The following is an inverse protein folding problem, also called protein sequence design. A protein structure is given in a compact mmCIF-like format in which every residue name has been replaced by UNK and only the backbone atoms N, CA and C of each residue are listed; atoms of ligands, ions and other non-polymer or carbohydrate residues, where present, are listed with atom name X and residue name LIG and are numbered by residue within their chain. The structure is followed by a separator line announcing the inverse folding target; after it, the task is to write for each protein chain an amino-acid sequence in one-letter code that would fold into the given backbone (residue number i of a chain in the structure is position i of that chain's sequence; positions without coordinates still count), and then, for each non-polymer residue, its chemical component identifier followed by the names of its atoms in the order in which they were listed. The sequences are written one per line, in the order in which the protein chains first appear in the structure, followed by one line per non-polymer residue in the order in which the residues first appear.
data_IF_363271859489
#
_entry.id   IF_363271859489
#
_cell.length_a   1.000
_cell.length_b   1.000
_cell.length_c   1.000
_cell.angle_alpha   90.00
_cell.angle_beta   90.00
_cell.angle_gamma   90.00
#
_symmetry.space_group_name_H-M   'P 1'
#
loop_
_entity.id
_entity.type
_entity.pdbx_description
1 polymer ?
#
# COMPACT_ATOMS: atom_id res chain seq x y z
N UNK A 1 -3.78 -13.88 -16.18
CA UNK A 1 -3.48 -13.05 -15.18
C UNK A 1 -4.12 -12.97 -13.70
N UNK A 2 -4.98 -13.36 -13.07
CA UNK A 2 -5.76 -13.76 -11.75
C UNK A 2 -5.01 -12.18 -11.11
N UNK A 3 -6.35 -11.52 -10.49
CA UNK A 3 -6.20 -10.35 -10.09
C UNK A 3 -5.54 -9.90 -9.08
N UNK A 4 -4.85 -8.79 -8.43
CA UNK A 4 -4.18 -8.90 -7.13
C UNK A 4 -5.44 -9.21 -5.94
N UNK A 5 -4.97 -10.37 -5.39
CA UNK A 5 -5.32 -10.92 -4.00
C UNK A 5 -5.44 -9.97 -3.26
N UNK A 6 -4.52 -8.79 -3.01
CA UNK A 6 -3.85 -7.32 -1.79
C UNK A 6 -4.96 -6.15 -2.66
N UNK A 7 -5.74 -5.87 -1.81
CA UNK A 7 -6.10 -4.29 -1.48
C UNK A 7 -5.56 -3.74 -0.60
N UNK A 8 -4.97 -2.44 -1.32
CA UNK A 8 -4.53 -1.57 -0.22
C UNK A 8 -5.31 -0.07 0.25
N UNK A 9 -5.31 0.14 1.58
CA UNK A 9 -5.90 1.21 1.99
C UNK A 9 -4.74 2.13 3.20
N UNK A 10 -4.57 3.35 2.81
CA UNK A 10 -3.88 4.38 3.62
C UNK A 10 -4.94 4.68 4.68
N UNK A 11 -4.52 4.63 6.29
CA UNK A 11 -4.19 4.75 6.86
C UNK A 11 -4.16 6.07 7.74
N UNK A 12 -2.92 6.40 7.07
CA UNK A 12 -2.26 7.55 7.73
C UNK A 12 -0.75 8.10 7.22
N UNK A 13 0.47 8.63 7.76
CA UNK A 13 1.27 8.99 7.46
C UNK A 13 2.37 9.51 8.64
N UNK A 14 3.27 9.14 8.61
CA UNK A 14 4.22 9.98 10.09
C UNK A 14 5.62 10.64 9.22
N UNK A 15 5.48 12.04 9.81
CA UNK A 15 6.38 13.03 8.42
C UNK A 15 7.60 13.11 9.76
N UNK A 16 8.64 13.86 8.87
CA UNK A 16 9.72 14.05 9.31
C UNK A 16 10.38 15.11 8.73
N UNK A 17 10.39 16.45 9.39
CA UNK A 17 10.42 17.78 8.74
C UNK A 17 9.14 17.89 7.61
N UNK A 18 9.57 18.50 6.64
CA UNK A 18 8.52 18.73 5.47
C UNK A 18 8.22 17.38 5.33
N UNK A 19 8.97 15.89 4.84
CA UNK A 19 8.84 14.73 4.07
C UNK A 19 7.79 13.81 4.49
N UNK A 20 7.28 13.09 4.04
CA UNK A 20 6.37 11.65 4.82
C UNK A 20 7.63 10.62 4.84
N UNK A 21 7.92 10.43 5.83
CA UNK A 21 9.21 8.90 6.09
C UNK A 21 8.43 8.14 6.26
N UNK A 22 6.98 7.47 6.26
CA UNK A 22 5.92 6.53 6.13
C UNK A 22 4.81 6.24 6.00
N UNK A 23 3.94 5.44 5.73
CA UNK A 23 2.56 5.06 5.40
C UNK A 23 2.32 3.95 6.45
N UNK A 24 1.26 4.50 6.71
CA UNK A 24 0.62 3.07 7.80
C UNK A 24 -0.64 2.67 6.56
N UNK A 25 -0.23 1.35 6.36
CA UNK A 25 -1.08 0.79 5.25
C UNK A 25 -1.95 -0.11 6.01
N UNK A 26 -3.63 -0.62 6.06
CA UNK A 26 -3.95 -1.71 5.86
C UNK A 26 -3.93 -2.32 4.10
N UNK A 27 -3.49 -3.35 4.80
CA UNK A 27 -3.81 -4.45 3.67
C UNK A 27 -4.44 -5.91 3.82
N UNK A 28 -5.74 -6.26 2.77
CA UNK A 28 -6.38 -6.99 2.78
C UNK A 28 -6.22 -8.12 2.15
N UNK A 29 -5.83 -9.45 1.81
CA UNK A 29 -6.10 -10.10 0.86
C UNK A 29 -7.31 -10.98 0.98
N UNK A 30 -7.74 -10.78 -0.37
CA UNK A 30 -9.40 -10.92 -0.66
C UNK A 30 -9.54 -11.96 -0.83
N UNK A 31 -8.93 -13.07 -0.88
CA UNK A 31 -8.76 -14.57 -1.13
C UNK A 31 -9.37 -14.90 0.09
N UNK A 32 -8.96 -14.68 1.46
CA UNK A 32 -9.37 -15.50 2.75
C UNK A 32 -10.01 -14.29 3.77
N UNK A 33 -9.59 -13.01 3.31
CA UNK A 33 -10.65 -11.95 4.43
C UNK A 33 -9.20 -11.12 5.28
N UNK A 34 -7.92 -11.67 5.41
CA UNK A 34 -6.75 -11.71 6.08
C UNK A 34 -6.14 -9.94 5.99
N UNK A 35 -6.65 -9.33 7.37
CA UNK A 35 -6.18 -7.86 6.82
C UNK A 35 -5.32 -7.54 7.59
N UNK A 36 -4.09 -6.98 7.36
CA UNK A 36 -2.96 -6.60 8.25
C UNK A 36 -2.61 -4.94 8.39
N UNK A 37 -1.71 -4.59 9.07
CA UNK A 37 -1.66 -2.99 9.27
C UNK A 37 -0.30 -2.90 8.93
N UNK A 38 0.61 -2.48 8.13
CA UNK A 38 2.35 -2.49 7.97
C UNK A 38 2.47 -0.71 8.00
N UNK A 39 3.42 -0.34 8.92
CA UNK A 39 4.21 0.84 8.24
C UNK A 39 5.60 0.94 7.40
N UNK A 40 5.20 1.33 5.89
CA UNK A 40 6.04 1.19 5.06
C UNK A 40 6.54 2.36 4.82
N UNK A 41 8.49 2.62 4.98
CA UNK A 41 8.86 4.12 4.21
C UNK A 41 8.51 4.42 3.09
N UNK A 42 8.07 5.25 3.05
CA UNK A 42 8.19 6.06 1.43
C UNK A 42 8.79 5.66 0.32
N UNK A 43 10.34 6.06 0.79
CA UNK A 43 11.01 4.83 0.07
C UNK A 43 11.14 3.52 -1.21
N UNK A 44 10.59 2.82 0.37
CA UNK A 44 10.09 1.44 -0.23
C UNK A 44 9.05 0.90 -0.80
N UNK A 45 7.77 1.78 -0.33
CA UNK A 45 6.31 2.32 -0.55
C UNK A 45 6.55 2.49 -2.48
N UNK A 46 7.34 3.27 -3.28
CA UNK A 46 7.37 3.00 -4.43
C UNK A 46 8.13 2.23 -5.21
N UNK A 47 8.08 0.90 -4.66
CA UNK A 47 9.01 -0.24 -5.36
C UNK A 47 8.34 -1.80 -4.68
N UNK A 48 7.31 -1.77 -6.04
CA UNK A 48 7.17 -3.14 -6.15
C UNK A 48 7.60 -4.12 -5.77
N UNK A 49 8.94 -4.66 -5.84
CA UNK A 49 9.84 -5.42 -4.99
C UNK A 49 10.13 -5.19 -3.85
N UNK A 50 10.52 -4.02 -3.23
CA UNK A 50 10.66 -3.34 -1.62
C UNK A 50 9.06 -4.35 -1.26
N UNK A 51 7.95 -3.62 -1.64
CA UNK A 51 6.92 -4.22 -1.09
C UNK A 51 6.58 -5.40 -1.39
N UNK A 52 6.91 -6.33 -2.02
CA UNK A 52 7.01 -7.63 -2.25
C UNK A 52 7.54 -8.32 -1.20
N UNK A 53 8.56 -7.97 -0.82
CA UNK A 53 9.47 -8.05 0.28
C UNK A 53 9.28 -8.37 1.75
N UNK A 54 8.57 -7.02 1.60
CA UNK A 54 7.94 -6.04 3.22
C UNK A 54 6.53 -7.50 3.19
N UNK A 55 5.36 -7.61 2.25
CA UNK A 55 4.14 -8.06 2.35
C UNK A 55 4.45 -10.17 2.52
N UNK A 56 5.84 -10.21 1.53
CA UNK A 56 6.47 -11.61 2.32
C UNK A 56 6.55 -11.88 3.75
N UNK A 57 6.98 -11.17 4.57
CA UNK A 57 7.38 -11.07 5.93
C UNK A 57 5.72 -11.58 6.64
N UNK A 58 4.87 -10.89 6.27
CA UNK A 58 3.68 -10.81 6.49
C UNK A 58 2.67 -12.42 6.12
N UNK A 59 3.57 -13.41 5.17
CA UNK A 59 2.87 -13.85 4.40
C UNK A 59 2.08 -13.70 3.33
N UNK A 60 1.93 -12.70 3.05
CA UNK A 60 1.05 -11.85 1.99
C UNK A 60 1.80 -11.95 0.54
N UNK A 61 1.02 -12.97 -0.11
CA UNK A 61 1.59 -13.01 -1.42
C UNK A 61 1.18 -11.91 -2.51
N UNK A 62 2.36 -11.04 -2.95
CA UNK A 62 2.09 -9.91 -3.82
C UNK A 62 3.08 -10.27 -4.69
N UNK A 63 2.48 -10.14 -6.05
CA UNK A 63 3.00 -10.27 -7.22
C UNK A 63 2.39 -9.37 -8.06
N UNK A 64 2.69 -8.26 -8.64
CA UNK A 64 2.39 -7.05 -9.51
C UNK A 64 3.58 -7.02 -9.94
N UNK A 65 3.50 -6.21 -11.45
CA UNK A 65 4.64 -5.51 -12.09
C UNK A 65 5.11 -4.27 -11.45
N UNK A 66 5.99 -3.41 -11.69
CA UNK A 66 6.07 -2.05 -11.57
C UNK A 66 5.33 -0.73 -11.92
N UNK A 67 4.86 -0.92 -13.37
CA UNK A 67 3.66 -0.07 -13.64
C UNK A 67 2.69 -0.39 -12.67
N UNK A 68 1.78 -1.63 -13.03
CA UNK A 68 0.72 -2.11 -11.80
C UNK A 68 0.60 -1.61 -10.67
N UNK A 69 1.96 -1.41 -10.13
CA UNK A 69 1.91 -1.33 -8.50
C UNK A 69 1.84 0.37 -8.46
N UNK A 70 2.44 1.16 -9.33
CA UNK A 70 2.36 2.46 -9.71
C UNK A 70 1.24 3.18 -9.97
N UNK A 71 0.21 1.85 -11.09
CA UNK A 71 -1.31 2.30 -10.83
C UNK A 71 -1.84 2.35 -9.32
N UNK A 72 -1.73 1.28 -8.47
CA UNK A 72 -2.58 0.86 -7.68
C UNK A 72 -1.68 2.07 -6.76
N UNK A 73 -0.74 2.96 -6.28
CA UNK A 73 -0.62 3.86 -5.85
C UNK A 73 -1.52 4.67 -6.21
N UNK A 74 -1.53 5.14 -7.06
CA UNK A 74 -1.98 6.46 -7.93
C UNK A 74 -3.78 6.68 -7.16
N UNK A 75 -3.82 5.27 -7.61
CA UNK A 75 -5.61 4.97 -7.01
C UNK A 75 -5.78 4.64 -5.78
N UNK A 76 -4.73 4.56 -4.76
CA UNK A 76 -4.89 4.46 -4.14
C UNK A 76 -5.03 6.20 -2.78
N UNK A 77 -4.23 6.70 -3.34
CA UNK A 77 -3.57 8.06 -2.82
C UNK A 77 -4.98 9.26 -3.40
N UNK A 78 -5.31 9.03 -5.48
CA UNK A 78 -6.12 9.71 -5.37
C UNK A 78 -7.67 9.82 -4.49
N UNK A 79 -7.66 7.95 -4.42
CA UNK A 79 -9.15 8.08 -3.86
C UNK A 79 -8.81 8.87 -2.14
N UNK A 80 -7.65 9.15 -1.40
CA UNK A 80 -7.26 9.75 -0.24
C UNK A 80 -7.35 11.49 -0.43
N UNK A 81 -7.65 12.10 -1.30
CA UNK A 81 -7.72 13.46 -1.77
C UNK A 81 -9.41 13.29 -1.86
N UNK A 82 -10.35 12.35 -2.17
CA UNK A 82 -11.57 12.35 -2.18
C UNK A 82 -12.46 12.73 -0.60
N UNK A 83 -11.78 11.66 -0.27
CA UNK A 83 -11.96 11.17 0.97
C UNK A 83 -11.38 12.48 2.40
N UNK A 84 -10.58 13.23 1.63
CA UNK A 84 -10.37 14.80 3.06
C UNK A 84 -11.03 15.62 2.39
N UNK A 85 -11.91 16.18 1.31
CA UNK A 85 -12.68 16.66 1.31
C UNK A 85 -13.94 17.09 1.66
N UNK A 86 -14.55 15.89 2.24
CA UNK A 86 -16.15 15.66 2.83
C UNK A 86 -15.66 15.35 4.18
N UNK A 87 -14.54 15.84 4.83
CA UNK A 87 -14.56 16.30 6.30
C UNK A 87 -14.51 17.71 7.13
#
# INVERSE_FOLDING_TARGET
MTEPSLTFKCLGHTKRGDLIESYQLEVTDTRDGTTVQISVPTRKLISAHSMKSILLSRKMFYSVTQRKHESMLSEMFDQQQLDAVEG
#
